data_IF_723833153333
#
_entry.id   IF_723833153333
#
_cell.length_a   1.000
_cell.length_b   1.000
_cell.length_c   1.000
_cell.angle_alpha   90.00
_cell.angle_beta   90.00
_cell.angle_gamma   90.00
#
_symmetry.space_group_name_H-M   'P 1'
#
loop_
_entity.id
_entity.type
_entity.pdbx_description
1 polymer ?
#
# COMPACT_ATOMS: atom_id res chain seq x y z
N UNK A 1 1.01 0.71 -29.24
CA UNK A 1 -0.31 1.72 -28.74
C UNK A 1 -0.04 1.50 -27.47
N UNK A 2 -0.24 0.69 -27.06
CA UNK A 2 -0.07 0.11 -25.18
C UNK A 2 1.09 0.73 -25.03
N UNK A 3 2.54 0.77 -25.10
CA UNK A 3 3.62 1.49 -24.63
C UNK A 3 3.45 3.14 -24.00
N UNK A 4 2.68 3.53 -25.27
CA UNK A 4 2.41 5.46 -24.97
C UNK A 4 1.32 5.33 -23.46
N UNK A 5 0.22 4.55 -23.19
CA UNK A 5 -0.64 4.87 -22.52
C UNK A 5 -0.35 4.29 -21.28
N UNK A 6 0.46 3.10 -21.44
CA UNK A 6 1.34 2.29 -19.55
C UNK A 6 1.28 3.31 -18.79
N UNK A 7 2.75 4.20 -19.25
CA UNK A 7 2.62 5.08 -18.57
C UNK A 7 1.68 5.52 -17.21
N UNK A 8 0.99 6.01 -17.96
CA UNK A 8 -0.37 6.74 -17.24
C UNK A 8 -0.91 6.04 -17.02
N UNK A 9 -1.55 4.62 -17.31
CA UNK A 9 -2.38 3.45 -16.61
C UNK A 9 -1.61 3.40 -15.27
N UNK A 10 -0.55 2.97 -14.98
CA UNK A 10 0.49 2.99 -13.68
C UNK A 10 0.43 3.65 -13.12
N UNK A 11 0.58 5.04 -13.09
CA UNK A 11 -0.25 6.50 -12.48
C UNK A 11 -1.12 5.98 -11.71
N UNK A 12 -2.50 6.42 -12.60
CA UNK A 12 -3.84 5.71 -12.54
C UNK A 12 -4.04 4.34 -11.36
N UNK A 13 -2.74 3.49 -11.85
CA UNK A 13 -3.07 2.08 -10.66
C UNK A 13 -2.75 2.39 -8.82
N UNK A 14 -0.94 3.80 -9.79
CA UNK A 14 -0.54 3.94 -8.30
C UNK A 14 -1.39 5.08 -7.52
N UNK A 15 -1.92 5.85 -7.92
CA UNK A 15 -2.92 6.86 -7.27
C UNK A 15 -4.34 6.25 -6.87
N UNK A 16 -4.87 5.44 -7.32
CA UNK A 16 -5.98 4.52 -6.45
C UNK A 16 -6.04 4.01 -5.83
N UNK A 17 -4.69 3.06 -5.70
CA UNK A 17 -4.37 2.00 -4.83
C UNK A 17 -3.68 3.22 -3.19
N UNK A 18 -2.74 3.82 -4.16
CA UNK A 18 -2.04 4.99 -2.61
C UNK A 18 -3.25 5.97 -2.24
N UNK A 19 -3.96 6.26 -2.45
CA UNK A 19 -5.25 6.62 -1.74
C UNK A 19 -6.09 5.95 -1.11
N UNK A 20 -6.39 4.72 -1.18
CA UNK A 20 -7.30 4.10 -0.38
C UNK A 20 -6.50 3.55 1.20
N UNK A 21 -4.79 3.25 1.17
CA UNK A 21 -4.16 3.34 1.98
C UNK A 21 -4.29 4.19 2.95
N UNK A 22 -3.43 5.44 2.50
CA UNK A 22 -3.43 7.31 2.59
C UNK A 22 -4.86 7.26 3.75
N UNK A 23 -5.94 7.45 3.16
CA UNK A 23 -7.84 7.25 4.04
C UNK A 23 -7.59 6.51 4.71
N UNK A 24 -7.04 5.00 4.95
CA UNK A 24 -7.32 3.98 5.68
C UNK A 24 -6.61 4.16 7.42
N UNK A 25 -5.01 4.92 6.80
CA UNK A 25 -4.36 5.30 7.24
C UNK A 25 -4.80 6.29 8.39
N UNK A 26 -5.05 7.97 7.59
CA UNK A 26 -5.53 8.84 7.96
C UNK A 26 -6.74 8.65 9.24
N UNK A 27 -7.51 7.83 9.04
CA UNK A 27 -8.54 7.21 9.61
C UNK A 27 -8.02 6.38 10.84
N UNK A 28 -7.38 5.43 11.30
CA UNK A 28 -6.83 5.33 12.37
C UNK A 28 -6.07 6.13 13.19
N UNK A 29 -5.65 6.99 12.76
CA UNK A 29 -5.00 8.57 13.62
C UNK A 29 -6.19 9.65 13.79
N UNK A 30 -6.87 9.65 13.05
CA UNK A 30 -8.28 10.62 13.52
C UNK A 30 -9.41 9.91 14.14
N UNK A 31 -9.42 8.79 14.32
CA UNK A 31 -10.47 7.76 15.25
C UNK A 31 -9.95 7.54 16.24
N UNK A 32 -8.86 7.69 16.69
CA UNK A 32 -8.14 7.73 17.88
C UNK A 32 -6.70 5.89 17.95
N UNK A 33 -5.69 6.08 17.66
CA UNK A 33 -4.94 5.03 18.38
C UNK A 33 -5.28 4.02 19.27
N UNK A 34 -5.64 4.80 20.38
CA UNK A 34 -5.91 4.23 21.62
C UNK A 34 -6.82 3.11 20.85
N UNK A 35 -7.87 3.50 20.08
CA UNK A 35 -9.26 2.87 19.57
C UNK A 35 -8.85 1.24 18.87
N UNK A 36 -7.81 1.67 17.82
CA UNK A 36 -7.24 1.00 16.94
C UNK A 36 -6.23 0.07 17.85
N UNK A 37 -5.86 0.35 18.69
CA UNK A 37 -5.02 -0.56 19.37
C UNK A 37 -5.50 -1.17 20.43
N UNK A 38 -7.12 -1.40 20.94
CA UNK A 38 -8.20 -2.30 21.63
C UNK A 38 -8.81 -2.67 20.26
N UNK A 39 -8.90 -2.41 19.06
CA UNK A 39 -9.30 -3.52 18.32
C UNK A 39 -8.25 -4.47 17.90
N UNK A 40 -7.33 -3.87 17.67
CA UNK A 40 -6.21 -4.87 17.05
C UNK A 40 -5.70 -6.04 18.26
N UNK A 41 -5.94 -5.69 19.66
CA UNK A 41 -5.94 -6.74 20.82
C UNK A 41 -6.78 -7.65 20.58
N UNK A 42 -7.92 -7.37 20.55
CA UNK A 42 -8.96 -8.55 20.36
C UNK A 42 -9.23 -9.07 18.72
N UNK A 43 -8.48 -8.64 18.21
CA UNK A 43 -8.08 -9.45 16.54
C UNK A 43 -6.96 -10.61 17.13
N UNK A 44 -6.14 -10.36 18.73
CA UNK A 44 -4.88 -11.23 18.71
C UNK A 44 -3.83 -10.39 17.91
N UNK A 45 -4.12 -9.41 17.28
CA UNK A 45 -2.56 -8.97 16.47
C UNK A 45 -1.41 -9.18 17.79
N UNK A 46 -0.42 -9.52 17.48
CA UNK A 46 0.81 -9.87 18.44
C UNK A 46 1.31 -7.62 18.58
N UNK A 47 1.66 -7.61 20.03
CA UNK A 47 2.12 -6.10 20.30
C UNK A 47 1.44 -5.23 19.79
N UNK A 48 0.43 -5.06 19.96
CA UNK A 48 -1.04 -4.22 19.52
C UNK A 48 -0.84 -2.42 19.75
N UNK A 49 0.21 -2.39 20.50
CA UNK A 49 0.82 -0.79 21.14
C UNK A 49 1.85 -0.23 20.25
N UNK A 50 2.29 -1.47 19.53
CA UNK A 50 3.33 -1.04 18.15
C UNK A 50 3.22 -1.27 17.11
N UNK A 51 2.24 -2.07 16.77
CA UNK A 51 1.28 -2.93 15.21
C UNK A 51 0.54 -1.72 15.45
N UNK A 52 -0.54 -1.36 15.76
CA UNK A 52 -1.40 -0.55 15.50
C UNK A 52 -0.83 1.18 14.97
N UNK A 53 0.20 1.75 15.91
CA UNK A 53 0.26 3.14 15.20
C UNK A 53 1.92 2.91 14.34
N UNK A 54 2.45 1.51 14.09
CA UNK A 54 3.02 1.02 12.89
C UNK A 54 1.99 1.14 11.24
N UNK A 55 0.88 0.08 11.71
CA UNK A 55 0.39 -0.22 10.57
C UNK A 55 -0.21 1.61 10.37
N UNK A 56 -0.87 2.19 10.84
CA UNK A 56 -1.35 3.47 10.53
C UNK A 56 -0.46 4.80 9.99
N UNK A 57 0.65 4.88 10.75
CA UNK A 57 1.87 5.45 10.12
C UNK A 57 2.47 4.46 8.33
N UNK A 58 2.49 3.16 8.38
CA UNK A 58 2.45 2.18 7.07
C UNK A 58 1.89 2.73 5.86
N UNK A 59 0.55 3.20 6.48
CA UNK A 59 -0.70 2.86 5.36
C UNK A 59 -0.72 4.66 4.97
N UNK A 60 -0.23 5.23 6.13
CA UNK A 60 0.11 6.97 5.62
C UNK A 60 1.08 7.03 4.32
N UNK A 61 2.07 6.50 5.11
CA UNK A 61 3.48 7.14 4.39
C UNK A 61 3.20 6.32 2.99
N UNK A 62 3.37 4.86 3.31
CA UNK A 62 3.14 4.00 1.92
C UNK A 62 1.96 4.64 0.50
N UNK A 63 1.25 4.76 1.42
CA UNK A 63 -0.21 5.43 0.40
C UNK A 63 0.53 6.35 -0.22
N UNK A 64 1.09 7.92 0.61
CA UNK A 64 1.77 8.58 -0.52
C UNK A 64 2.58 8.44 -1.06
N UNK A 65 3.83 7.07 -0.85
CA UNK A 65 5.05 6.84 -1.64
C UNK A 65 4.45 6.58 -3.08
N UNK A 66 3.64 5.67 -2.96
CA UNK A 66 2.68 4.68 -4.04
C UNK A 66 2.35 5.96 -4.72
N UNK A 67 1.82 6.98 -4.79
CA UNK A 67 0.99 8.17 -5.62
C UNK A 67 2.28 8.93 -6.59
N UNK A 68 3.29 9.36 -5.32
CA UNK A 68 4.50 9.84 -5.70
C UNK A 68 5.54 9.16 -6.55
N UNK A 69 5.49 7.65 -6.39
CA UNK A 69 6.10 6.90 -7.25
C UNK A 69 7.83 6.54 -6.73
N UNK A 70 7.60 7.12 -5.36
CA UNK A 70 8.87 6.30 -4.33
C UNK A 70 9.15 5.03 -3.55
N UNK A 71 9.99 5.08 -3.88
CA UNK A 71 10.62 3.48 -3.24
C UNK A 71 9.62 2.46 -3.29
N UNK A 72 9.05 2.47 -4.91
CA UNK A 72 7.75 1.89 -4.64
C UNK A 72 8.36 0.26 -4.85
N UNK A 73 9.05 -0.67 -4.75
CA UNK A 73 9.30 -2.18 -4.31
C UNK A 73 9.26 -1.93 -2.80
N UNK A 74 10.22 -1.18 -2.41
CA UNK A 74 9.98 -1.10 -0.57
C UNK A 74 8.67 -1.41 -0.14
N UNK A 75 7.97 0.14 -0.39
CA UNK A 75 6.51 0.33 0.07
C UNK A 75 5.91 -0.67 -0.87
N UNK A 76 5.34 -1.17 -1.71
CA UNK A 76 4.47 -2.04 -2.20
C UNK A 76 4.64 -3.49 -1.64
N UNK A 77 6.16 -3.96 -1.34
CA UNK A 77 6.32 -5.19 -0.53
C UNK A 77 5.75 -5.05 1.03
N UNK A 78 6.11 -3.81 1.81
CA UNK A 78 5.16 -3.79 2.79
C UNK A 78 3.85 -3.22 2.93
N UNK A 79 3.32 -2.70 2.34
CA UNK A 79 1.67 -2.63 2.32
C UNK A 79 1.03 -4.00 1.85
N UNK A 80 1.75 -4.94 1.29
CA UNK A 80 1.34 -6.46 0.83
C UNK A 80 1.51 -7.02 2.34
N UNK A 81 2.22 -6.87 2.84
CA UNK A 81 2.85 -7.73 4.19
C UNK A 81 1.70 -7.32 5.42
N UNK A 82 1.35 -5.85 5.21
CA UNK A 82 0.41 -4.93 5.97
C UNK A 82 -1.27 -5.88 5.73
N UNK A 83 -1.20 -6.10 4.72
CA UNK A 83 -2.85 -6.71 3.80
C UNK A 83 -2.63 -8.03 4.16
N UNK A 84 -1.52 -8.61 3.99
CA UNK A 84 -1.54 -10.50 5.07
C UNK A 84 -1.79 -10.37 6.20
N UNK A 85 -1.18 -9.32 6.97
CA UNK A 85 -1.55 -9.22 8.57
C UNK A 85 -2.95 -9.45 8.44
N UNK A 86 -3.72 -8.23 7.49
CA UNK A 86 -5.40 -7.66 7.71
C UNK A 86 -6.03 -9.56 7.89
N UNK A 87 -5.51 -9.70 6.64
CA UNK A 87 -5.99 -10.97 6.11
C UNK A 87 -5.92 -12.34 7.21
N UNK A 88 -5.11 -12.30 8.11
CA UNK A 88 -4.41 -13.32 8.89
C UNK A 88 -5.32 -13.29 9.98
N UNK A 89 -5.46 -12.16 10.51
CA UNK A 89 -6.03 -11.61 11.51
C UNK A 89 -7.89 -10.61 12.05
N UNK A 90 -7.75 -9.98 10.94
CA UNK A 90 -9.38 -9.46 10.77
C UNK A 90 -10.20 -9.81 9.91
N UNK A 91 -9.82 -10.87 8.60
CA UNK A 91 -10.81 -10.80 7.80
C UNK A 91 -11.03 -12.42 6.92
N UNK A 92 -9.82 -12.99 7.00
CA UNK A 92 -9.74 -15.00 6.51
C UNK A 92 -11.07 -15.43 7.42
N UNK A 93 -11.05 -15.75 8.81
CA UNK A 93 -12.40 -16.11 9.12
C UNK A 93 -13.89 -15.74 8.53
N UNK A 94 -13.98 -14.95 8.32
CA UNK A 94 -15.15 -14.12 7.61
C UNK A 94 -15.22 -14.73 6.12
N UNK A 95 -14.73 -15.71 5.32
CA UNK A 95 -14.19 -15.71 3.91
C UNK A 95 -14.07 -14.94 2.74
N UNK A 96 -14.73 -15.06 1.76
CA UNK A 96 -14.31 -14.06 0.85
C UNK A 96 -14.81 -12.57 0.99
N UNK A 97 -16.14 -12.53 0.73
CA UNK A 97 -16.96 -11.52 0.21
C UNK A 97 -16.79 -10.12 1.13
N UNK A 98 -17.08 -8.97 0.79
CA UNK A 98 -16.54 -8.16 1.80
C UNK A 98 -17.75 -8.17 2.39
N UNK A 99 -18.72 -7.80 1.94
CA UNK A 99 -20.42 -7.93 2.51
C UNK A 99 -20.41 -8.56 3.71
N UNK A 100 -19.63 -9.85 4.26
CA UNK A 100 -19.41 -10.54 5.09
C UNK A 100 -18.03 -10.14 5.87
N UNK A 101 -17.48 -8.98 5.26
CA UNK A 101 -16.28 -8.60 6.21
C UNK A 101 -15.20 -9.31 5.75
N UNK A 102 -14.99 -10.42 4.81
CA UNK A 102 -14.10 -11.16 4.01
C UNK A 102 -13.19 -10.22 3.40
N UNK A 103 -11.80 -11.18 3.10
CA UNK A 103 -10.60 -10.64 2.68
C UNK A 103 -10.70 -10.20 1.10
N UNK A 104 -11.34 -10.00 0.43
CA UNK A 104 -11.68 -10.18 -1.01
C UNK A 104 -10.85 -8.16 -0.86
N UNK A 105 -11.44 -7.64 -0.13
CA UNK A 105 -10.74 -6.23 -0.65
C UNK A 105 -9.15 -5.83 -0.33
N UNK A 106 -8.84 -6.59 0.88
CA UNK A 106 -7.52 -6.11 1.00
C UNK A 106 -6.50 -7.14 0.45
N UNK A 107 -6.95 -8.25 -0.26
CA UNK A 107 -6.22 -8.90 -1.12
C UNK A 107 -6.29 -8.71 -2.29
N UNK A 108 -7.18 -7.49 -2.76
CA UNK A 108 -7.34 -6.78 -4.27
C UNK A 108 -6.15 -5.62 -4.30
N UNK A 109 -6.13 -5.30 -2.75
CA UNK A 109 -4.76 -4.14 -1.96
C UNK A 109 -3.58 -4.91 -2.33
N UNK A 110 -3.64 -6.06 -1.75
CA UNK A 110 -2.10 -6.72 -1.80
C UNK A 110 -1.60 -7.13 -3.40
N UNK A 111 -2.67 -7.74 -4.00
CA UNK A 111 -2.12 -7.57 -5.29
C UNK A 111 -1.62 -6.69 -6.31
N UNK A 112 -3.01 -5.53 -6.02
CA UNK A 112 -2.09 -4.23 -7.11
C UNK A 112 -0.77 -3.54 -6.00
N UNK A 113 -0.80 -3.87 -4.62
CA UNK A 113 -0.27 -3.07 -4.40
C UNK A 113 1.68 -3.48 -4.68
N UNK A 114 1.84 -5.25 -5.18
CA UNK A 114 2.75 -5.68 -5.66
C UNK A 114 2.93 -5.50 -6.92
N UNK A 115 1.70 -5.74 -8.06
CA UNK A 115 1.37 -4.95 -8.95
C UNK A 115 2.22 -3.57 -9.86
N UNK A 116 1.73 -3.03 -8.69
CA UNK A 116 2.26 -1.37 -9.14
C UNK A 116 3.95 -1.36 -8.60
N UNK A 117 4.35 -1.80 -7.37
CA UNK A 117 5.26 -1.66 -6.66
C UNK A 117 6.70 -2.43 -7.65
N UNK A 118 6.34 -3.30 -8.40
CA UNK A 118 7.58 -3.65 -8.96
C UNK A 118 7.11 -3.71 -10.88
N UNK A 119 6.49 -2.37 -11.12
CA UNK A 119 6.22 -2.16 -12.50
C UNK A 119 6.99 -1.24 -13.15
N UNK A 120 7.96 -0.69 -12.53
CA UNK A 120 8.59 0.52 -13.16
C UNK A 120 8.11 1.82 -12.77
N UNK A 121 7.19 2.06 -12.14
CA UNK A 121 6.32 3.28 -11.98
C UNK A 121 5.63 3.98 -12.19
N UNK A 122 5.99 3.90 -14.02
CA UNK A 122 5.31 4.62 -15.02
C UNK A 122 5.36 6.27 -14.68
N UNK A 123 4.63 6.94 -15.28
CA UNK A 123 5.06 8.75 -15.58
C UNK A 123 4.58 9.00 -14.36
N UNK A 124 5.62 10.08 -14.27
CA UNK A 124 5.99 11.48 -12.89
C UNK A 124 6.45 10.17 -11.82
N UNK A 125 6.73 8.57 -12.24
CA UNK A 125 7.79 8.26 -11.02
C UNK A 125 8.92 8.57 -10.60
N UNK A 126 8.88 9.10 -9.40
CA UNK A 126 10.45 8.98 -8.88
C UNK A 126 11.27 8.62 -9.34
N UNK A 127 11.25 7.09 -8.92
CA UNK A 127 12.33 6.28 -8.77
C UNK A 127 12.48 6.04 -10.98
N UNK A 128 11.83 6.19 -11.19
CA UNK A 128 11.95 6.40 -13.02
C UNK A 128 13.33 7.78 -13.42
N UNK A 129 12.45 8.48 -12.83
CA UNK A 129 13.24 9.83 -13.26
C UNK A 129 14.68 9.49 -12.37
N UNK A 130 15.32 9.03 -11.37
CA UNK A 130 16.68 8.52 -10.62
C UNK A 130 17.43 7.83 -11.81
N UNK A 131 16.20 6.68 -12.00
CA UNK A 131 17.25 6.04 -12.86
C UNK A 131 17.63 6.20 -14.02
N UNK A 132 17.12 7.04 -14.86
CA UNK A 132 17.40 7.93 -16.25
C UNK A 132 18.65 8.72 -15.75
N UNK A 133 18.28 9.29 -14.49
CA UNK A 133 19.33 10.29 -14.57
C UNK A 133 21.25 9.49 -14.35
N UNK A 134 20.79 8.14 -14.12
CA UNK A 134 21.87 7.30 -13.86
C UNK A 134 22.24 7.14 -14.86
N UNK A 135 21.28 6.64 -15.80
CA UNK A 135 21.90 5.91 -17.25
C UNK A 135 22.89 6.82 -18.13
N UNK A 136 21.98 8.39 -18.27
CA UNK A 136 22.74 8.73 -18.78
C UNK A 136 24.31 9.53 -18.24
N UNK A 137 24.91 9.05 -17.09
CA UNK A 137 26.37 9.62 -16.16
C UNK A 137 27.00 8.19 -16.41
N UNK A 138 26.58 7.52 -17.29
CA UNK A 138 27.35 6.32 -17.49
C UNK A 138 27.55 6.36 -18.98
N UNK A 139 27.46 7.18 -19.65
CA UNK A 139 27.72 7.33 -21.30
C UNK A 139 28.36 8.60 -21.60
N UNK A 140 29.08 8.90 -20.70
CA UNK A 140 29.71 10.53 -20.97
C UNK A 140 30.90 10.22 -20.37
#
# INVERSE_FOLDING_TARGET
>A
MIDKVRPYTLLLARIGIGMIFLFHGIQKFTTGLSGVTKSFASFGVPLPGLTAPGVAALEVVGGVALILGVALPVFGTLLVLDMIGAIVFVHGANGFTAEEGGFEFVLALAAGSLAVGFSGGGAFAVDGMLSQRRRHRVVV
#
